data_IF_988350992564
#
_entry.id   IF_988350992564
#
_cell.length_a   1.000
_cell.length_b   1.000
_cell.length_c   1.000
_cell.angle_alpha   90.00
_cell.angle_beta   90.00
_cell.angle_gamma   90.00
#
_symmetry.space_group_name_H-M   'P 1'
#
loop_
_entity.id
_entity.type
_entity.pdbx_description
1 polymer ?
#
# COMPACT_ATOMS: atom_id res chain seq x y z
N UNK A 1 6.26 -1.29 -23.63
CA UNK A 1 7.95 -1.07 -23.33
C UNK A 1 8.54 -1.81 -22.32
N UNK A 2 7.85 -1.72 -20.79
CA UNK A 2 9.13 -2.76 -20.30
C UNK A 2 9.54 -4.32 -20.52
N UNK A 3 8.44 -4.77 -21.17
CA UNK A 3 8.74 -5.96 -22.12
C UNK A 3 9.75 -5.94 -22.51
N UNK A 4 9.89 -5.44 -23.96
CA UNK A 4 10.75 -4.64 -24.64
C UNK A 4 12.47 -3.99 -24.36
N UNK A 5 12.24 -3.31 -23.52
CA UNK A 5 13.46 -2.77 -22.92
C UNK A 5 14.17 -3.85 -21.55
N UNK A 6 13.35 -4.74 -21.76
CA UNK A 6 13.61 -5.67 -20.36
C UNK A 6 14.20 -5.09 -19.15
N UNK A 7 13.40 -4.34 -19.11
CA UNK A 7 13.43 -3.21 -17.51
C UNK A 7 12.84 -4.12 -16.22
N UNK A 8 13.63 -3.93 -15.10
CA UNK A 8 13.94 -4.90 -14.20
C UNK A 8 12.62 -4.04 -13.29
N UNK A 9 11.33 -4.12 -13.80
CA UNK A 9 10.39 -3.89 -13.32
C UNK A 9 9.15 -5.04 -12.86
N UNK A 10 8.77 -4.57 -11.68
CA UNK A 10 7.68 -6.07 -11.24
C UNK A 10 6.46 -5.24 -10.97
N UNK A 11 5.62 -5.41 -11.84
CA UNK A 11 4.23 -5.33 -11.85
C UNK A 11 3.47 -5.94 -11.18
N UNK A 12 2.30 -4.86 -10.09
CA UNK A 12 2.12 -5.22 -9.11
C UNK A 12 0.49 -4.92 -9.24
N UNK A 13 -0.73 -5.34 -9.27
CA UNK A 13 -2.47 -5.20 -8.84
C UNK A 13 -2.42 -5.96 -7.80
N UNK A 14 -2.81 -4.22 -6.60
CA UNK A 14 -3.70 -4.79 -5.79
C UNK A 14 -5.52 -4.93 -6.21
N UNK A 15 -5.62 -6.26 -6.28
CA UNK A 15 -7.04 -6.60 -6.27
C UNK A 15 -8.17 -6.65 -4.83
N UNK A 16 -8.37 -5.28 -4.34
CA UNK A 16 -9.23 -5.63 -3.81
C UNK A 16 -10.79 -5.66 -3.88
N UNK A 17 -11.16 -5.86 -4.97
CA UNK A 17 -12.02 -6.44 -5.93
C UNK A 17 -13.38 -5.36 -6.79
N UNK A 18 -12.78 -3.88 -5.86
CA UNK A 18 -13.24 -2.92 -5.93
C UNK A 18 -12.17 -1.55 -7.11
N UNK A 19 -13.16 -0.66 -7.75
CA UNK A 19 -12.28 0.60 -8.36
C UNK A 19 -13.20 1.78 -7.91
N UNK A 20 -12.72 2.26 -6.70
CA UNK A 20 -13.95 2.73 -5.69
C UNK A 20 -15.36 2.47 -5.81
N UNK A 21 -16.24 2.85 -6.38
CA UNK A 21 -17.48 2.43 -6.48
C UNK A 21 -17.78 1.19 -7.39
N UNK A 22 -17.07 1.05 -7.94
CA UNK A 22 -17.04 -0.04 -9.54
C UNK A 22 -16.80 -1.50 -9.44
N UNK A 23 -17.65 -1.89 -9.01
CA UNK A 23 -16.59 -4.09 -9.52
C UNK A 23 -16.06 -4.14 -10.60
N UNK A 24 -15.14 -5.38 -10.29
CA UNK A 24 -14.56 -5.58 -11.51
C UNK A 24 -15.05 -6.00 -12.66
N UNK A 25 -15.90 -7.11 -12.34
CA UNK A 25 -17.05 -7.40 -13.64
C UNK A 25 -17.29 -6.17 -14.69
N UNK A 26 -17.65 -5.02 -13.76
CA UNK A 26 -18.32 -3.92 -14.41
C UNK A 26 -16.74 -3.09 -14.73
N UNK A 27 -16.14 -3.03 -14.31
CA UNK A 27 -14.61 -1.98 -14.83
C UNK A 27 -14.09 -2.76 -15.82
N UNK A 28 -13.89 -4.22 -15.79
CA UNK A 28 -12.91 -4.72 -17.08
C UNK A 28 -14.20 -6.26 -17.51
N UNK A 29 -13.25 -6.14 -18.99
CA UNK A 29 -14.18 -6.99 -20.10
C UNK A 29 -13.59 -8.48 -19.14
N UNK A 30 -11.78 -8.59 -18.66
CA UNK A 30 -11.91 -9.88 -17.95
C UNK A 30 -10.96 -9.20 -16.43
N UNK A 31 -11.26 -10.22 -15.47
CA UNK A 31 -11.19 -9.80 -14.16
C UNK A 31 -9.67 -10.92 -13.61
N UNK A 32 -9.41 -11.52 -14.72
CA UNK A 32 -7.84 -12.28 -14.70
C UNK A 32 -6.52 -10.76 -14.37
N UNK A 33 -6.12 -10.14 -13.68
CA UNK A 33 -5.52 -9.33 -13.66
C UNK A 33 -4.09 -9.81 -14.24
N UNK A 34 -3.87 -10.52 -13.90
CA UNK A 34 -1.97 -11.09 -13.85
C UNK A 34 -2.24 -11.85 -15.46
N UNK A 35 -3.13 -12.44 -16.02
CA UNK A 35 -3.07 -12.56 -17.39
C UNK A 35 -2.72 -11.24 -18.83
N UNK A 36 -3.28 -9.65 -17.78
CA UNK A 36 -3.52 -8.29 -18.80
C UNK A 36 -1.80 -8.34 -19.17
N UNK A 37 -0.93 -8.35 -18.69
CA UNK A 37 0.49 -8.48 -19.16
C UNK A 37 0.70 -8.87 -20.55
N UNK A 38 -0.13 -9.97 -21.18
CA UNK A 38 0.78 -10.94 -22.02
C UNK A 38 1.62 -11.66 -22.21
N UNK A 39 2.36 -10.58 -23.00
CA UNK A 39 3.94 -11.36 -22.73
C UNK A 39 4.77 -11.38 -21.84
N UNK A 40 4.32 -11.03 -20.51
CA UNK A 40 4.82 -10.94 -19.42
C UNK A 40 4.42 -12.02 -18.58
N UNK A 41 5.68 -12.49 -17.83
CA UNK A 41 5.51 -13.38 -16.74
C UNK A 41 4.44 -13.15 -15.66
N UNK A 42 3.64 -14.25 -15.37
CA UNK A 42 2.69 -13.88 -14.09
C UNK A 42 2.45 -14.45 -13.31
N UNK A 43 1.87 -13.90 -11.78
CA UNK A 43 1.74 -14.95 -10.89
C UNK A 43 1.20 -14.02 -9.78
N UNK A 44 -0.25 -15.18 -9.32
CA UNK A 44 -1.28 -14.53 -8.61
C UNK A 44 -0.81 -14.98 -7.06
N UNK A 45 -1.17 -14.11 -6.58
CA UNK A 45 -0.94 -14.42 -4.95
C UNK A 45 -1.99 -14.00 -4.22
N UNK A 46 -1.74 -14.74 -3.41
CA UNK A 46 -2.76 -14.06 -2.07
C UNK A 46 -2.15 -13.01 -0.81
N UNK A 47 -2.94 -11.81 -1.26
CA UNK A 47 -2.86 -10.83 -0.06
C UNK A 47 -3.08 -10.82 0.53
N UNK A 48 -3.41 -11.67 1.72
CA UNK A 48 -4.45 -11.84 2.78
C UNK A 48 -3.19 -12.52 3.69
N UNK A 49 -2.33 -13.30 3.21
CA UNK A 49 -1.19 -14.45 3.91
C UNK A 49 0.17 -13.23 3.56
N UNK A 50 0.93 -13.01 4.32
CA UNK A 50 1.85 -12.23 4.16
C UNK A 50 3.19 -12.85 4.14
N UNK A 51 3.43 -14.12 3.96
CA UNK A 51 3.98 -14.95 3.77
C UNK A 51 3.89 -15.39 2.43
N UNK A 52 3.09 -15.54 1.86
CA UNK A 52 2.53 -15.53 0.48
C UNK A 52 2.96 -14.47 -0.37
N UNK A 53 2.86 -12.88 -0.13
CA UNK A 53 3.45 -12.03 -0.31
C UNK A 53 4.87 -11.93 -0.53
N UNK A 54 5.45 -12.30 1.08
CA UNK A 54 6.89 -12.01 0.83
C UNK A 54 7.71 -12.99 -0.29
N UNK A 55 7.31 -14.28 0.11
CA UNK A 55 8.02 -15.79 -0.78
C UNK A 55 7.50 -14.70 -2.46
N UNK A 56 6.65 -14.70 -2.82
CA UNK A 56 6.30 -14.16 -4.26
C UNK A 56 7.43 -12.88 -4.48
N UNK A 57 7.46 -12.12 -3.53
CA UNK A 57 8.12 -11.16 -3.77
C UNK A 57 9.87 -11.69 -3.70
N UNK A 58 10.31 -12.38 -2.97
CA UNK A 58 11.47 -13.35 -2.84
C UNK A 58 11.77 -13.85 -3.95
N UNK A 59 11.00 -15.04 -4.64
CA UNK A 59 11.18 -15.64 -5.48
C UNK A 59 11.29 -15.92 -6.93
N UNK A 60 10.71 -14.72 -8.19
CA UNK A 60 10.95 -14.41 -9.01
C UNK A 60 10.75 -15.67 -10.02
N UNK A 61 10.21 -16.95 -9.49
CA UNK A 61 9.39 -17.78 -10.59
C UNK A 61 8.80 -19.26 -9.68
N UNK A 62 7.75 -19.79 -9.86
CA UNK A 62 6.26 -19.34 -9.66
C UNK A 62 5.65 -20.91 -8.81
N UNK A 63 4.76 -20.38 -8.07
CA UNK A 63 3.76 -21.72 -7.50
C UNK A 63 2.42 -20.91 -7.31
N UNK A 64 1.38 -21.79 -7.34
CA UNK A 64 -0.16 -21.08 -7.93
C UNK A 64 -1.39 -21.98 -7.16
N UNK A 65 -2.17 -21.09 -7.84
CA UNK A 65 -3.67 -20.99 -7.31
C UNK A 65 -3.86 -21.16 -5.75
N UNK A 66 -5.12 -20.94 -5.38
CA UNK A 66 -6.69 -21.13 -5.67
C UNK A 66 -7.22 -20.65 -4.83
N UNK A 67 -8.75 -20.47 -5.02
CA UNK A 67 -10.17 -20.07 -4.62
C UNK A 67 -11.15 -19.95 -5.36
N UNK A 68 -12.51 -19.68 -4.38
CA UNK A 68 -13.88 -19.66 -5.38
C UNK A 68 -14.88 -18.73 -4.48
N UNK A 69 -16.40 -18.79 -4.76
CA UNK A 69 -16.67 -17.57 -5.09
C UNK A 69 -17.69 -17.32 -3.40
N UNK A 70 -17.52 -18.52 -3.02
CA UNK A 70 -17.92 -18.33 -1.41
C UNK A 70 -17.73 -17.62 -0.16
N UNK A 71 -16.43 -17.74 -0.47
CA UNK A 71 -15.02 -17.34 0.52
C UNK A 71 -15.50 -15.61 0.68
N UNK A 72 -16.08 -14.60 0.06
CA UNK A 72 -15.79 -13.09 0.06
C UNK A 72 -16.79 -13.00 1.44
N UNK A 73 -17.20 -13.82 1.84
CA UNK A 73 -18.10 -13.31 3.46
C UNK A 73 -17.14 -14.40 4.24
N UNK A 74 -16.28 -14.95 4.32
CA UNK A 74 -15.35 -15.73 5.09
C UNK A 74 -14.06 -14.67 5.82
N UNK A 75 -13.88 -14.23 4.46
CA UNK A 75 -12.47 -13.46 4.42
C UNK A 75 -12.07 -12.53 5.57
N UNK A 76 -13.58 -11.72 6.27
CA UNK A 76 -12.95 -10.73 7.21
C UNK A 76 -12.81 -11.13 8.34
N UNK A 77 -13.60 -13.10 8.81
CA UNK A 77 -13.00 -13.49 10.06
C UNK A 77 -12.53 -14.72 9.99
N UNK A 78 -11.79 -15.30 9.05
CA UNK A 78 -11.06 -16.43 8.36
C UNK A 78 -9.50 -16.03 7.76
N UNK A 79 -9.75 -14.60 7.26
CA UNK A 79 -8.31 -14.69 6.54
C UNK A 79 -8.33 -13.26 7.19
N UNK A 80 -7.97 -12.54 8.05
CA UNK A 80 -7.22 -11.24 8.62
C UNK A 80 -6.23 -11.42 8.88
N UNK A 81 -5.29 -10.88 8.21
CA UNK A 81 -3.66 -11.21 8.02
C UNK A 81 -2.33 -11.49 9.03
N UNK A 82 -3.38 -10.54 10.31
CA UNK A 82 -2.72 -10.16 11.70
C UNK A 82 -3.07 -11.71 12.31
N UNK A 83 -4.49 -12.16 12.48
CA UNK A 83 -4.79 -12.99 12.99
C UNK A 83 -4.22 -14.48 11.98
N UNK A 84 -3.89 -15.01 11.15
CA UNK A 84 -3.43 -15.83 10.15
C UNK A 84 -1.80 -16.21 10.58
N UNK A 85 -1.26 -14.77 10.46
CA UNK A 85 0.38 -14.57 11.30
C UNK A 85 0.27 -14.99 12.60
N UNK A 86 -1.01 -14.37 14.15
CA UNK A 86 -0.76 -14.67 15.44
C UNK A 86 -1.11 -16.18 15.26
N UNK A 87 -2.09 -17.30 15.02
CA UNK A 87 -2.46 -18.38 14.53
C UNK A 87 -0.95 -19.14 14.46
N UNK A 88 -0.32 -18.64 13.14
CA UNK A 88 0.61 -19.87 12.62
C UNK A 88 1.65 -19.27 13.27
N UNK A 89 2.13 -18.48 14.11
CA UNK A 89 2.97 -18.18 14.95
C UNK A 89 3.26 -18.99 16.59
N UNK A 90 1.87 -18.81 17.09
CA UNK A 90 1.24 -19.81 18.04
C UNK A 90 1.37 -21.00 18.39
N UNK A 91 0.71 -22.25 17.20
CA UNK A 91 0.74 -23.40 16.33
C UNK A 91 2.02 -24.22 16.12
N UNK A 92 2.93 -22.93 15.51
CA UNK A 92 4.41 -23.39 15.42
C UNK A 92 5.44 -22.93 17.06
N UNK A 93 4.78 -22.63 18.10
CA UNK A 93 5.43 -22.55 19.18
C UNK A 93 6.41 -20.98 19.15
N UNK A 94 6.34 -20.21 18.36
CA UNK A 94 7.16 -19.13 17.63
C UNK A 94 6.96 -17.95 18.73
N UNK A 95 6.05 -17.81 19.41
CA UNK A 95 5.77 -16.77 20.55
C UNK A 95 4.72 -17.19 21.01
N UNK A 96 4.47 -16.91 22.44
CA UNK A 96 3.51 -16.98 23.69
C UNK A 96 2.24 -15.59 22.96
N UNK A 97 1.15 -15.94 23.59
CA UNK A 97 -0.31 -14.63 23.27
C UNK A 97 0.17 -13.61 24.40
N UNK A 98 1.05 -13.86 25.37
CA UNK A 98 1.30 -12.54 26.16
C UNK A 98 2.01 -11.24 25.47
N UNK A 99 3.44 -11.89 24.71
CA UNK A 99 4.08 -11.34 24.02
C UNK A 99 3.63 -11.04 22.88
N UNK A 100 2.99 -11.35 22.01
CA UNK A 100 1.88 -10.59 21.20
C UNK A 100 1.08 -9.78 21.80
N UNK A 101 0.60 -9.70 22.77
CA UNK A 101 -0.53 -8.90 23.54
C UNK A 101 0.54 -7.31 23.73
N UNK A 102 1.49 -7.62 24.35
CA UNK A 102 2.69 -6.92 24.32
C UNK A 102 3.43 -6.24 23.36
N UNK A 103 3.28 -6.33 22.27
CA UNK A 103 3.54 -5.86 21.21
C UNK A 103 2.34 -4.83 20.88
N UNK A 104 0.88 -5.77 20.67
CA UNK A 104 -0.24 -4.75 20.75
C UNK A 104 -0.25 -3.43 21.52
N UNK A 105 -0.02 -3.50 22.65
CA UNK A 105 -0.02 -2.39 23.42
C UNK A 105 1.20 -1.08 23.31
N UNK A 106 2.28 -2.37 22.68
CA UNK A 106 3.41 -1.17 22.28
C UNK A 106 3.32 -0.44 20.90
N UNK A 107 2.58 -1.03 20.36
CA UNK A 107 2.25 -0.32 18.79
C UNK A 107 0.93 1.03 19.05
N UNK A 108 0.07 0.29 19.80
CA UNK A 108 -1.01 1.21 20.55
C UNK A 108 -0.36 2.73 21.04
N UNK A 109 0.49 2.29 21.99
CA UNK A 109 0.84 3.56 22.23
C UNK A 109 1.64 4.46 21.25
N UNK A 110 2.29 3.82 20.41
CA UNK A 110 2.95 4.35 19.38
C UNK A 110 2.05 5.23 18.39
N UNK A 111 1.01 4.48 18.20
CA UNK A 111 -0.17 5.65 17.18
C UNK A 111 -0.88 6.90 18.33
N UNK A 112 -0.81 6.78 19.45
CA UNK A 112 -1.40 7.56 20.09
C UNK A 112 -0.78 8.84 20.30
N UNK A 113 1.01 9.02 20.31
CA UNK A 113 2.05 9.61 20.57
C UNK A 113 1.89 10.42 19.08
N UNK A 114 1.41 9.49 17.77
CA UNK A 114 2.04 9.86 16.85
C UNK A 114 0.37 10.50 16.48
N UNK A 115 -0.65 10.26 17.20
CA UNK A 115 -1.76 11.12 16.92
C UNK A 115 -1.99 12.03 17.40
N UNK A 116 -1.26 12.06 18.70
CA UNK A 116 -0.94 13.89 19.48
C UNK A 116 -0.18 14.64 18.92
N UNK A 117 0.88 13.93 18.50
CA UNK A 117 1.95 14.56 17.71
C UNK A 117 1.16 15.27 16.21
N UNK A 118 0.23 14.71 15.41
CA UNK A 118 -0.49 15.26 14.29
C UNK A 118 -1.17 16.09 14.52
N UNK A 119 -2.06 16.38 15.38
CA UNK A 119 -3.15 17.30 16.16
C UNK A 119 -2.71 18.33 16.89
N UNK A 120 -1.10 18.52 17.53
CA UNK A 120 -0.81 19.41 18.09
C UNK A 120 0.26 20.03 17.20
N UNK A 121 0.73 19.55 16.13
CA UNK A 121 2.29 19.72 15.33
C UNK A 121 1.47 21.36 14.37
N UNK A 122 2.19 22.43 14.36
CA UNK A 122 1.34 23.85 13.92
C UNK A 122 1.23 23.28 12.68
N UNK A 123 0.13 24.14 11.88
CA UNK A 123 -0.10 24.19 10.47
C UNK A 123 1.51 25.05 9.65
N UNK A 124 1.73 24.41 8.50
CA UNK A 124 2.84 25.21 7.99
C UNK A 124 3.01 26.69 7.78
N UNK A 125 4.02 27.26 7.77
CA UNK A 125 3.60 29.01 7.84
C UNK A 125 3.06 29.13 6.13
N UNK A 126 2.55 30.73 6.14
CA UNK A 126 1.90 30.79 5.00
C UNK A 126 2.89 31.45 4.12
N UNK A 127 4.05 31.65 4.59
CA UNK A 127 5.60 31.98 3.42
C UNK A 127 5.90 31.36 2.57
N UNK A 128 5.48 29.28 3.24
CA UNK A 128 6.15 28.43 2.38
C UNK A 128 5.24 27.78 1.91
N UNK A 129 3.83 28.80 1.22
CA UNK A 129 2.81 28.16 0.61
C UNK A 129 3.09 27.60 -0.57
N UNK A 130 4.03 28.09 -1.11
CA UNK A 130 4.55 28.38 -2.69
C UNK A 130 5.86 28.02 -2.50
N UNK A 131 6.74 27.24 -1.76
CA UNK A 131 8.08 26.62 -1.65
C UNK A 131 7.98 25.01 -2.35
N UNK A 132 9.09 24.46 -3.30
CA UNK A 132 9.17 23.28 -4.00
C UNK A 132 8.25 23.26 -5.08
N UNK A 133 8.38 24.25 -5.82
CA UNK A 133 7.47 24.65 -7.11
C UNK A 133 8.63 23.83 -8.89
N UNK A 134 9.91 24.28 -8.64
CA UNK A 134 10.91 24.01 -9.18
C UNK A 134 12.15 23.38 -8.55
N UNK A 135 12.78 22.11 -8.78
CA UNK A 135 13.62 21.61 -7.80
C UNK A 135 15.23 22.67 -8.56
N UNK A 136 16.60 23.07 -8.04
CA UNK A 136 17.59 23.62 -7.92
C UNK A 136 17.70 24.96 -9.01
N UNK A 137 16.12 25.61 -8.89
CA UNK A 137 16.19 27.07 -9.34
C UNK A 137 16.74 27.85 -7.93
N UNK A 138 16.50 29.16 -8.80
CA UNK A 138 17.38 30.67 -7.59
C UNK A 138 15.99 30.80 -7.14
N UNK A 139 15.55 31.38 -6.03
CA UNK A 139 14.13 31.84 -5.64
C UNK A 139 13.59 33.00 -6.42
N UNK A 140 12.64 32.69 -6.86
CA UNK A 140 11.72 33.89 -7.54
C UNK A 140 10.24 33.79 -6.71
N UNK A 141 9.17 34.81 -7.49
CA UNK A 141 8.22 35.33 -6.93
C UNK A 141 7.17 34.69 -7.34
N UNK A 142 5.75 34.04 -6.48
CA UNK A 142 4.96 33.49 -7.32
C UNK A 142 3.65 34.26 -7.27
N UNK A 143 3.02 34.74 -7.99
CA UNK A 143 1.65 35.58 -7.70
C UNK A 143 0.14 34.69 -7.16
N UNK A 144 -0.25 35.37 -5.74
CA UNK A 144 -1.16 35.17 -5.25
C UNK A 144 -2.57 35.37 -6.04
N UNK A 145 -3.52 35.19 -5.08
CA UNK A 145 -5.23 35.56 -5.46
C UNK A 145 -5.21 36.77 -6.35
N UNK A 146 -4.20 38.26 -5.92
CA UNK A 146 -4.63 39.12 -6.96
C UNK A 146 -2.98 39.54 -7.30
N UNK A 147 -3.13 40.50 -8.16
CA UNK A 147 -1.44 41.30 -8.55
C UNK A 147 -0.65 42.15 -7.66
N UNK A 148 -1.02 42.00 -6.07
CA UNK A 148 0.01 42.32 -5.08
C UNK A 148 0.19 41.53 -4.22
N UNK A 149 -0.88 39.93 -4.17
CA UNK A 149 0.07 39.45 -3.23
C UNK A 149 1.17 38.25 -3.99
N UNK A 150 1.85 38.63 -3.11
CA UNK A 150 3.73 37.70 -3.89
C UNK A 150 4.04 36.54 -2.64
N UNK A 151 4.50 35.46 -2.87
CA UNK A 151 4.83 34.23 -2.18
C UNK A 151 6.41 34.28 -2.78
N UNK A 152 6.94 34.02 -2.04
CA UNK A 152 8.78 33.27 -2.11
C UNK A 152 8.78 31.87 -2.99
N UNK A 153 9.17 31.34 -3.79
CA UNK A 153 9.12 30.20 -4.01
C UNK A 153 10.82 29.64 -4.29
N UNK A 154 11.62 28.75 -3.10
CA UNK A 154 12.48 27.83 -2.76
C UNK A 154 12.20 27.22 -3.30
N UNK A 155 13.54 26.05 -4.02
CA UNK A 155 13.83 24.79 -4.58
C UNK A 155 13.38 23.87 -3.44
#
# INVERSE_FOLDING_TARGET
>A
MAALWKLPCIFICENHRYVMGTSLERAAASTDYFKHGDYIPVLRVDGMDGLCVREATNMSDPGVSYRTREEIQEARSKSDPITVLKDRMLNNKLHNVEELKEIDVKVQKKIEEAAQFATTDPEPPLEELRYHIYRHEPTFDVQGANLWIKYKSVS
#
